data_IF_283650417197
#
_entry.id   IF_283650417197
#
_cell.length_a   1.000
_cell.length_b   1.000
_cell.length_c   1.000
_cell.angle_alpha   90.00
_cell.angle_beta   90.00
_cell.angle_gamma   90.00
#
_symmetry.space_group_name_H-M   'P 1'
#
loop_
_entity.id
_entity.type
_entity.pdbx_description
1 polymer ?
#
# COMPACT_ATOMS: atom_id res chain seq x y z
N UNK A 1 31.07 -14.09 -17.71
CA UNK A 1 30.43 -13.98 -17.37
C UNK A 1 29.43 -13.54 -16.84
N UNK A 2 28.70 -13.68 -16.62
CA UNK A 2 28.09 -13.00 -15.86
C UNK A 2 27.14 -13.00 -16.36
N UNK A 3 26.72 -13.14 -15.85
CA UNK A 3 25.26 -12.93 -15.67
C UNK A 3 25.10 -12.28 -14.96
N UNK A 4 24.08 -11.81 -14.66
CA UNK A 4 23.81 -10.83 -14.09
C UNK A 4 22.64 -11.00 -13.56
N UNK A 5 21.74 -11.05 -13.75
CA UNK A 5 21.19 -10.41 -13.22
C UNK A 5 20.19 -10.37 -12.57
N UNK A 6 20.28 -9.92 -13.07
CA UNK A 6 19.33 -9.73 -11.86
C UNK A 6 18.12 -9.48 -11.36
N UNK A 7 18.00 -9.50 -11.18
CA UNK A 7 17.11 -9.69 -10.27
C UNK A 7 16.23 -8.75 -10.22
N UNK A 8 15.58 -9.09 -10.33
CA UNK A 8 14.48 -8.08 -10.57
C UNK A 8 13.57 -8.50 -8.90
N UNK A 9 13.18 -7.22 -8.88
CA UNK A 9 12.23 -7.21 -7.81
C UNK A 9 11.03 -7.62 -8.66
N UNK A 10 10.59 -8.32 -8.32
CA UNK A 10 9.06 -9.04 -8.32
C UNK A 10 8.12 -7.99 -8.05
N UNK A 11 7.32 -8.17 -9.41
CA UNK A 11 6.10 -6.88 -8.64
C UNK A 11 5.00 -7.71 -7.55
N UNK A 12 4.78 -8.96 -7.60
CA UNK A 12 4.72 -9.39 -6.91
C UNK A 12 5.05 -9.53 -5.25
N UNK A 13 6.31 -9.33 -5.08
CA UNK A 13 6.87 -9.10 -3.78
C UNK A 13 6.53 -8.13 -3.22
N UNK A 14 7.02 -7.15 -4.35
CA UNK A 14 6.38 -5.72 -4.14
C UNK A 14 5.35 -5.35 -3.48
N UNK A 15 4.43 -5.81 -4.14
CA UNK A 15 2.62 -5.99 -3.45
C UNK A 15 2.45 -6.54 -2.46
N UNK A 16 3.21 -7.36 -1.49
CA UNK A 16 3.24 -7.98 -0.28
C UNK A 16 3.55 -7.12 0.43
N UNK A 17 4.85 -6.44 0.13
CA UNK A 17 5.45 -5.76 1.43
C UNK A 17 4.12 -4.26 1.62
N UNK A 18 4.30 -3.91 0.46
CA UNK A 18 2.89 -2.81 0.37
C UNK A 18 1.75 -2.72 0.93
N UNK A 19 1.22 -4.27 0.71
CA UNK A 19 0.08 -4.16 1.72
C UNK A 19 -0.04 -4.53 3.46
N UNK A 20 1.59 -5.08 3.52
CA UNK A 20 2.06 -4.80 4.75
C UNK A 20 1.82 -3.71 5.57
N UNK A 21 3.01 -2.77 4.63
CA UNK A 21 3.12 -1.37 5.18
C UNK A 21 1.66 -0.83 5.27
N UNK A 22 0.85 -0.86 4.50
CA UNK A 22 -0.25 0.02 4.40
C UNK A 22 -1.07 -0.16 5.11
N UNK A 23 -0.89 -1.61 5.97
CA UNK A 23 -1.55 -2.51 6.61
C UNK A 23 -1.69 -1.75 8.16
N UNK A 24 0.18 -1.65 8.07
CA UNK A 24 0.51 -0.63 9.12
C UNK A 24 -0.07 0.52 9.40
N UNK A 25 0.24 1.16 8.08
CA UNK A 25 -0.40 2.70 8.08
C UNK A 25 -1.98 2.96 8.71
N UNK A 26 -2.75 1.96 8.13
CA UNK A 26 -4.06 2.56 8.47
C UNK A 26 -4.51 2.55 9.87
N UNK A 27 -3.80 1.00 10.42
CA UNK A 27 -3.71 0.77 11.94
C UNK A 27 -3.26 1.80 12.71
N UNK A 28 -2.49 2.13 12.51
CA UNK A 28 -1.59 3.66 13.03
C UNK A 28 -2.49 4.72 13.34
N UNK A 29 -3.54 4.78 12.12
CA UNK A 29 -4.46 5.99 11.60
C UNK A 29 -5.99 5.60 12.62
N UNK A 30 -5.63 4.69 13.75
CA UNK A 30 -6.77 3.94 14.20
C UNK A 30 -8.15 3.74 13.25
N UNK A 31 -7.84 3.27 11.99
CA UNK A 31 -9.08 3.00 11.29
C UNK A 31 -8.93 1.84 11.17
N UNK A 32 -10.29 0.96 10.68
CA UNK A 32 -10.95 -0.22 10.71
C UNK A 32 -10.43 -0.87 9.46
N UNK A 33 -9.82 -2.09 9.42
CA UNK A 33 -9.15 -2.89 8.13
C UNK A 33 -9.10 -4.27 8.50
N UNK A 34 -8.04 -4.24 9.30
CA UNK A 34 -7.94 -6.13 9.64
C UNK A 34 -6.72 -6.47 8.70
N UNK A 35 -6.50 -6.26 7.27
CA UNK A 35 -5.49 -6.44 6.68
C UNK A 35 -5.82 -5.92 5.33
N UNK A 36 -5.07 -5.28 4.41
CA UNK A 36 -4.92 -4.70 3.02
C UNK A 36 -5.01 -6.23 2.33
N UNK A 37 -5.61 -6.45 1.78
CA UNK A 37 -5.78 -7.86 0.92
C UNK A 37 -5.51 -7.40 -0.66
N UNK A 38 -5.72 -6.43 -1.47
CA UNK A 38 -5.39 -5.65 -2.48
C UNK A 38 -4.98 -4.35 -2.40
N UNK A 39 -4.07 -4.18 -3.24
CA UNK A 39 -3.39 -2.37 -3.59
C UNK A 39 -3.28 -1.87 -5.34
N UNK A 40 -3.79 -0.88 -5.33
CA UNK A 40 -3.51 -0.31 -6.43
C UNK A 40 -2.62 0.82 -6.69
N UNK A 41 -1.93 0.72 -7.30
CA UNK A 41 -0.98 2.08 -7.39
C UNK A 41 -1.86 2.79 -8.08
N UNK A 42 -1.97 4.10 -8.11
CA UNK A 42 -2.79 4.87 -8.46
C UNK A 42 -1.73 6.35 -9.53
N UNK A 43 -0.22 6.03 -8.54
CA UNK A 43 0.56 7.57 -9.12
C UNK A 43 1.51 7.19 -8.04
N UNK A 44 2.60 7.55 -8.17
CA UNK A 44 3.98 7.62 -7.36
C UNK A 44 3.32 8.02 -5.77
N UNK A 45 3.18 7.11 -4.61
CA UNK A 45 2.95 7.60 -3.37
C UNK A 45 1.46 8.20 -3.13
N UNK A 46 0.74 7.12 -3.70
CA UNK A 46 -0.60 7.71 -3.88
C UNK A 46 -1.17 5.57 -4.38
N UNK A 47 -2.06 5.06 -3.47
CA UNK A 47 -2.23 4.09 -3.53
C UNK A 47 -3.89 4.14 -2.94
N UNK A 48 -4.41 3.33 -3.49
CA UNK A 48 -6.12 2.41 -2.95
C UNK A 48 -5.97 0.94 -2.48
N UNK A 49 -6.14 1.18 -1.13
CA UNK A 49 -6.05 -0.59 -0.30
C UNK A 49 -7.36 -0.35 -0.13
N UNK A 50 -7.56 -2.11 -0.40
CA UNK A 50 -8.78 -2.74 0.18
C UNK A 50 -8.33 -3.34 1.08
N UNK A 51 -9.51 -3.41 2.13
CA UNK A 51 -9.31 -3.91 3.13
C UNK A 51 -10.04 -5.65 3.19
N UNK A 52 -9.52 -6.32 4.01
CA UNK A 52 -10.19 -7.70 4.17
C UNK A 52 -11.79 -7.60 4.88
N UNK A 53 -11.87 -6.25 5.80
CA UNK A 53 -13.10 -6.29 6.30
C UNK A 53 -14.40 -5.87 5.33
N UNK A 54 -13.28 -5.73 4.15
CA UNK A 54 -14.38 -4.87 3.15
C UNK A 54 -13.95 -2.68 2.99
N UNK A 55 -13.60 -2.78 4.16
CA UNK A 55 -13.49 -1.32 3.89
C UNK A 55 -12.06 -0.65 2.88
N UNK A 56 -11.96 0.20 2.15
CA UNK A 56 -11.44 0.51 0.83
C UNK A 56 -10.79 2.07 1.61
N UNK A 57 -9.59 2.27 1.12
CA UNK A 57 -8.84 2.99 1.84
C UNK A 57 -7.98 4.13 0.38
N UNK A 58 -7.86 5.47 0.44
CA UNK A 58 -7.49 6.13 -0.45
C UNK A 58 -5.89 6.47 0.45
N UNK A 59 -4.89 5.87 0.28
CA UNK A 59 -3.77 6.40 1.51
C UNK A 59 -2.22 7.16 0.26
N UNK A 60 -2.32 8.04 0.63
CA UNK A 60 -1.30 9.34 -0.13
C UNK A 60 -0.52 10.37 0.77
N UNK A 61 0.79 10.50 -0.12
CA UNK A 61 1.59 11.76 0.58
C UNK A 61 0.95 12.84 -0.01
N UNK A 62 0.65 13.78 1.42
CA UNK A 62 0.52 14.79 0.93
C UNK A 62 1.54 16.48 0.67
N UNK A 63 1.36 17.51 0.42
CA UNK A 63 2.63 18.39 0.11
C UNK A 63 3.40 17.99 0.77
N UNK A 64 3.10 18.40 1.87
CA UNK A 64 4.02 18.52 3.24
C UNK A 64 4.83 17.10 3.17
N UNK A 65 4.30 16.06 2.43
CA UNK A 65 5.30 14.72 3.23
C UNK A 65 4.93 14.08 4.13
N UNK A 66 2.99 13.71 4.19
CA UNK A 66 2.73 13.37 5.43
C UNK A 66 1.93 12.44 4.46
N UNK A 67 1.86 11.06 5.66
CA UNK A 67 0.66 10.04 5.05
C UNK A 67 -0.34 10.37 5.68
N UNK A 68 -1.38 10.02 4.37
CA UNK A 68 -3.25 10.82 4.72
C UNK A 68 -3.67 9.62 4.31
N UNK A 69 -4.72 9.43 5.52
CA UNK A 69 -5.78 7.95 4.90
C UNK A 69 -6.70 8.45 5.25
N UNK A 70 -7.44 8.37 3.77
CA UNK A 70 -8.93 8.66 3.72
C UNK A 70 -9.98 8.03 3.39
N UNK A 71 -11.34 7.45 4.19
CA UNK A 71 -11.77 6.29 4.14
C UNK A 71 -12.39 6.96 2.54
N UNK A 72 -12.90 5.02 1.48
CA UNK A 72 -13.57 5.26 0.26
C UNK A 72 -14.83 5.02 0.63
N UNK A 73 -15.42 5.25 -0.28
CA UNK A 73 -17.05 4.30 0.11
C UNK A 73 -17.51 4.09 -1.26
#
# INVERSE_FOLDING_TARGET
MVATFLAVASPAQDDEALKKDLTAVIALHGLPCGEVVAVQVLAKDDYAASCKDGNKYHVFLNAEGRVVVEPQK
#
